data_IF_796194886917
#
_entry.id   IF_796194886917
#
_cell.length_a   1.000
_cell.length_b   1.000
_cell.length_c   1.000
_cell.angle_alpha   90.00
_cell.angle_beta   90.00
_cell.angle_gamma   90.00
#
_symmetry.space_group_name_H-M   'P 1'
#
loop_
_entity.id
_entity.type
_entity.pdbx_description
1 polymer ?
#
# COMPACT_ATOMS: atom_id res chain seq x y z
N UNK A 1 17.97 7.54 -16.83
CA UNK A 1 16.82 8.66 -17.48
C UNK A 1 16.19 7.51 -18.50
N UNK A 2 14.89 7.26 -18.55
CA UNK A 2 13.93 6.57 -19.20
C UNK A 2 14.41 5.77 -20.47
N UNK A 3 15.00 6.55 -21.55
CA UNK A 3 15.28 6.50 -22.77
C UNK A 3 16.57 5.13 -22.71
N UNK A 4 17.55 5.10 -21.79
CA UNK A 4 18.51 4.54 -21.40
C UNK A 4 18.35 2.84 -20.97
N UNK A 5 16.78 2.80 -20.13
CA UNK A 5 15.94 1.45 -19.69
C UNK A 5 14.97 0.97 -21.05
N UNK A 6 14.84 1.91 -21.94
CA UNK A 6 13.22 1.01 -22.40
C UNK A 6 13.93 0.12 -23.22
N UNK A 7 13.14 -0.91 -23.51
CA UNK A 7 13.15 -2.41 -24.26
C UNK A 7 14.37 -3.29 -23.09
N UNK A 8 14.63 -3.23 -22.38
CA UNK A 8 15.44 -3.84 -21.16
C UNK A 8 15.17 -3.90 -19.82
N UNK A 9 15.56 -5.15 -19.10
CA UNK A 9 15.43 -5.43 -18.03
C UNK A 9 16.36 -4.48 -16.66
N UNK A 10 15.88 -4.12 -16.27
CA UNK A 10 16.80 -3.29 -14.50
C UNK A 10 16.56 -4.42 -13.59
N UNK A 11 18.01 -4.97 -13.26
CA UNK A 11 17.70 -5.84 -12.16
C UNK A 11 18.35 -5.83 -10.78
N UNK A 12 17.50 -5.46 -9.98
CA UNK A 12 17.48 -5.32 -8.44
C UNK A 12 18.03 -6.52 -7.71
N UNK A 13 19.49 -6.75 -8.15
CA UNK A 13 20.14 -7.81 -7.01
C UNK A 13 20.18 -7.56 -5.37
N UNK A 14 19.89 -8.62 -4.71
CA UNK A 14 20.32 -8.99 -3.51
C UNK A 14 21.20 -9.91 -2.66
N UNK A 15 21.77 -10.62 -4.25
CA UNK A 15 23.04 -11.27 -4.16
C UNK A 15 24.38 -10.31 -4.60
N UNK A 16 25.46 -9.87 -3.91
CA UNK A 16 26.36 -9.70 -4.54
C UNK A 16 27.50 -9.91 -5.67
N UNK A 17 26.78 -11.47 -5.80
CA UNK A 17 27.72 -11.97 -7.13
C UNK A 17 26.82 -11.20 -8.69
N UNK A 18 25.73 -10.78 -8.83
CA UNK A 18 24.93 -10.04 -9.65
C UNK A 18 24.94 -8.64 -9.68
N UNK A 19 25.58 -8.09 -8.62
CA UNK A 19 25.14 -6.49 -8.58
C UNK A 19 25.95 -5.73 -9.64
N UNK A 20 26.84 -6.65 -10.74
CA UNK A 20 27.55 -5.69 -11.73
C UNK A 20 26.52 -5.78 -12.94
N UNK A 21 25.42 -6.39 -12.69
CA UNK A 21 24.12 -6.84 -13.69
C UNK A 21 23.19 -5.86 -13.57
N UNK A 22 22.90 -5.05 -12.51
CA UNK A 22 21.80 -3.93 -12.15
C UNK A 22 22.12 -3.13 -11.06
N UNK A 23 21.58 -3.08 -9.98
CA UNK A 23 21.53 -2.21 -8.92
C UNK A 23 21.66 -3.09 -7.41
N UNK A 24 22.05 -2.45 -6.32
CA UNK A 24 22.30 -3.21 -5.06
C UNK A 24 20.42 -2.97 -4.57
N UNK A 25 19.92 -3.96 -4.42
CA UNK A 25 18.62 -4.15 -3.89
C UNK A 25 18.63 -3.24 -2.37
N UNK A 26 19.43 -3.82 -1.50
CA UNK A 26 19.83 -3.20 -0.17
C UNK A 26 20.04 -1.52 -0.30
N UNK A 27 20.68 -1.04 -1.77
CA UNK A 27 20.45 0.68 -1.87
C UNK A 27 19.14 0.92 -1.95
N UNK A 28 17.95 0.21 -2.08
CA UNK A 28 17.08 0.90 -1.94
C UNK A 28 16.60 1.25 -0.67
N UNK A 29 15.44 2.05 -0.51
CA UNK A 29 14.53 1.76 0.37
C UNK A 29 13.41 1.64 0.22
N UNK A 30 13.37 0.42 1.45
CA UNK A 30 12.12 -0.81 1.68
C UNK A 30 11.52 -0.66 2.69
N UNK A 31 10.07 -0.91 2.56
CA UNK A 31 9.19 -0.90 3.76
C UNK A 31 8.77 -2.47 3.20
N UNK A 32 8.88 -3.52 3.86
CA UNK A 32 9.02 -4.85 4.01
C UNK A 32 8.64 -6.04 5.08
N UNK A 33 7.45 -5.06 6.04
CA UNK A 33 7.35 -5.46 7.03
C UNK A 33 6.21 -6.87 6.84
N UNK A 34 6.25 -7.57 6.56
CA UNK A 34 5.26 -8.67 6.05
C UNK A 34 4.85 -9.88 7.17
N UNK A 35 5.74 -9.58 7.83
CA UNK A 35 4.84 -10.60 9.00
C UNK A 35 3.92 -9.98 9.98
N UNK A 36 2.55 -10.87 9.90
CA UNK A 36 1.79 -10.36 10.65
C UNK A 36 1.29 -11.11 11.94
N UNK A 37 1.21 -11.13 13.18
CA UNK A 37 0.83 -12.30 13.80
C UNK A 37 -0.24 -12.20 14.17
N UNK A 38 -1.32 -11.39 13.21
CA UNK A 38 -2.78 -11.62 13.66
C UNK A 38 -3.50 -10.47 12.57
N UNK A 39 -4.83 -10.83 12.55
CA UNK A 39 -5.50 -10.06 11.85
C UNK A 39 -5.35 -8.13 12.42
N UNK A 40 -5.50 -8.38 13.50
CA UNK A 40 -5.50 -6.70 13.75
C UNK A 40 -4.07 -5.71 14.00
N UNK A 41 -3.27 -6.91 13.34
CA UNK A 41 -1.90 -6.12 12.86
C UNK A 41 -1.80 -5.37 11.67
N UNK A 42 -3.19 -5.80 10.81
CA UNK A 42 -3.21 -5.15 9.71
C UNK A 42 -2.97 -3.40 9.84
N UNK A 43 -3.98 -2.63 10.86
CA UNK A 43 -3.41 -1.11 10.80
C UNK A 43 -2.13 -0.94 10.67
N UNK A 44 -1.29 -1.74 12.04
CA UNK A 44 -0.45 -1.40 11.98
C UNK A 44 0.87 -1.16 10.55
N UNK A 45 0.63 -2.36 9.88
CA UNK A 45 1.17 -2.60 8.43
C UNK A 45 0.88 -1.75 7.39
N UNK A 46 -0.96 -1.34 7.83
CA UNK A 46 -1.50 0.08 6.62
C UNK A 46 -0.23 1.44 7.13
N UNK A 47 -0.37 1.39 9.01
CA UNK A 47 0.40 2.99 8.71
C UNK A 47 2.16 2.53 8.60
N UNK A 48 2.44 1.71 8.39
CA UNK A 48 4.02 1.90 7.36
C UNK A 48 3.84 1.81 6.28
N UNK A 49 2.71 1.18 5.38
CA UNK A 49 2.83 1.49 4.10
C UNK A 49 2.53 3.41 3.80
N UNK A 50 1.32 4.03 4.51
CA UNK A 50 1.49 5.20 4.47
C UNK A 50 2.01 5.71 4.69
N UNK A 51 2.69 5.51 5.65
CA UNK A 51 4.09 6.54 5.96
C UNK A 51 6.03 6.25 4.68
N UNK A 52 5.36 5.13 3.99
CA UNK A 52 6.61 5.26 3.26
C UNK A 52 6.40 5.75 1.78
N UNK A 53 4.57 5.82 1.74
CA UNK A 53 3.94 6.54 -0.21
C UNK A 53 4.66 7.96 0.65
N UNK A 54 4.17 8.76 1.55
CA UNK A 54 4.65 10.15 2.25
C UNK A 54 6.26 10.39 2.01
N UNK A 55 7.11 9.26 2.19
CA UNK A 55 8.51 9.05 2.58
C UNK A 55 9.25 9.24 0.67
N UNK A 56 8.36 8.45 0.01
CA UNK A 56 8.62 9.13 -1.60
C UNK A 56 8.13 9.22 -2.16
N UNK A 57 6.90 9.76 -1.96
CA UNK A 57 6.77 11.75 -2.82
C UNK A 57 7.50 13.03 -1.88
N UNK A 58 8.22 12.53 -0.87
CA UNK A 58 8.90 13.90 -0.24
C UNK A 58 10.65 13.74 -0.79
N UNK A 59 10.82 12.50 -0.45
CA UNK A 59 12.20 12.16 -0.80
C UNK A 59 13.39 12.37 -1.64
N UNK A 60 14.29 12.00 -1.30
CA UNK A 60 15.69 11.81 -2.89
C UNK A 60 15.36 11.46 -3.96
N UNK A 61 15.51 12.03 -5.04
CA UNK A 61 15.28 11.94 -6.59
C UNK A 61 16.14 10.98 -6.74
N UNK A 62 17.29 10.83 -6.39
CA UNK A 62 18.68 9.70 -6.38
C UNK A 62 18.25 8.36 -5.67
N UNK A 63 16.84 8.11 -4.85
CA UNK A 63 16.37 7.10 -3.66
C UNK A 63 15.99 6.38 -4.75
N UNK A 64 15.59 4.95 -4.91
CA UNK A 64 14.86 4.23 -5.44
C UNK A 64 13.58 3.81 -4.13
N UNK A 65 12.57 4.10 -3.66
CA UNK A 65 11.71 3.44 -2.53
C UNK A 65 10.59 2.11 -3.53
N UNK A 66 10.54 1.37 -2.51
CA UNK A 66 10.01 0.05 -2.64
C UNK A 66 8.97 0.06 -1.28
N UNK A 67 7.86 -0.12 -1.58
CA UNK A 67 6.94 -0.27 -0.58
C UNK A 67 5.95 -1.73 -0.46
N UNK A 68 6.03 -2.59 0.34
CA UNK A 68 5.23 -3.78 0.01
C UNK A 68 4.23 -3.64 0.35
N UNK A 69 2.60 -3.94 -0.13
CA UNK A 69 1.75 -4.02 0.63
C UNK A 69 0.76 -5.44 1.20
N UNK A 70 1.95 -6.21 0.75
CA UNK A 70 2.05 -7.74 0.90
C UNK A 70 2.15 -7.98 2.60
N UNK A 71 1.87 -9.31 2.60
CA UNK A 71 1.64 -9.70 4.36
C UNK A 71 1.19 -10.86 4.81
N UNK A 72 1.55 -11.68 5.80
CA UNK A 72 1.28 -13.12 6.07
C UNK A 72 1.76 -13.84 6.87
N UNK A 73 1.70 -14.98 7.76
CA UNK A 73 2.01 -15.08 8.72
C UNK A 73 0.97 -15.91 9.71
N UNK A 74 0.09 -15.01 10.41
CA UNK A 74 -1.39 -14.77 11.32
C UNK A 74 -1.85 -14.27 10.64
N UNK A 75 -2.15 -13.86 10.12
CA UNK A 75 -3.21 -13.30 8.26
C UNK A 75 -2.35 -13.79 7.34
N UNK A 76 -4.09 -14.21 6.50
CA UNK A 76 -3.54 -14.58 5.01
C UNK A 76 -3.56 -13.56 4.21
N UNK A 77 -2.63 -13.92 3.11
CA UNK A 77 -2.48 -13.00 2.04
C UNK A 77 -3.26 -11.99 1.71
N UNK A 78 -4.88 -13.38 1.21
CA UNK A 78 -5.74 -12.06 0.46
C UNK A 78 -6.39 -11.17 1.66
N UNK A 79 -6.36 -11.92 2.93
CA UNK A 79 -6.85 -11.20 3.87
C UNK A 79 -6.22 -9.43 3.73
N UNK A 80 -5.21 -9.46 3.87
CA UNK A 80 -4.05 -8.48 3.92
C UNK A 80 -4.59 -7.69 2.62
N UNK A 81 -4.55 -8.12 1.64
CA UNK A 81 -4.87 -7.16 0.22
C UNK A 81 -6.02 -6.78 0.52
N UNK A 82 -7.09 -7.59 1.17
CA UNK A 82 -8.51 -7.01 0.70
C UNK A 82 -9.31 -7.04 2.01
N UNK A 83 -9.08 -6.82 3.12
CA UNK A 83 -9.53 -7.21 4.23
C UNK A 83 -11.11 -8.25 4.54
N UNK A 84 -10.91 -9.15 3.62
CA UNK A 84 -12.09 -9.23 3.03
C UNK A 84 -12.44 -10.85 4.49
N UNK A 85 -13.31 -11.52 5.00
CA UNK A 85 -13.55 -12.17 5.60
C UNK A 85 -13.63 -13.94 4.91
N UNK A 86 -13.71 -13.97 3.62
CA UNK A 86 -12.63 -15.12 3.01
C UNK A 86 -12.46 -14.72 1.88
N UNK A 87 -11.78 -15.84 0.76
CA UNK A 87 -10.73 -15.49 -0.47
C UNK A 87 -11.52 -14.90 -1.64
N UNK A 88 -12.95 -14.87 -1.14
CA UNK A 88 -14.07 -14.75 -2.48
C UNK A 88 -14.08 -13.44 -2.63
N UNK A 89 -13.87 -12.81 -4.17
CA UNK A 89 -13.95 -11.63 -4.51
C UNK A 89 -14.67 -10.68 -4.24
N UNK A 90 -16.00 -10.83 -3.55
CA UNK A 90 -16.98 -10.45 -3.34
C UNK A 90 -17.67 -10.82 -1.89
N UNK A 91 -16.69 -11.78 -1.48
CA UNK A 91 -16.87 -11.77 0.19
C UNK A 91 -16.75 -10.75 1.36
N UNK A 92 -17.84 -10.20 2.10
CA UNK A 92 -17.46 -9.23 3.00
C UNK A 92 -16.48 -8.74 3.60
N UNK A 93 -16.40 -8.19 3.97
CA UNK A 93 -15.06 -7.06 5.19
C UNK A 93 -15.42 -7.80 6.16
N UNK A 94 -14.76 -8.18 7.08
CA UNK A 94 -14.15 -9.08 8.39
C UNK A 94 -14.59 -7.42 9.40
N UNK A 95 -15.49 -7.51 10.22
CA UNK A 95 -16.13 -7.18 11.42
C UNK A 95 -15.14 -7.14 12.33
N UNK A 96 -14.08 -5.81 13.13
CA UNK A 96 -12.83 -5.93 13.93
C UNK A 96 -13.66 -6.10 15.14
N UNK A 97 -14.41 -5.39 15.57
CA UNK A 97 -15.01 -6.23 16.46
C UNK A 97 -15.52 -4.87 17.32
N UNK A 98 -15.18 -3.64 16.63
CA UNK A 98 -15.24 -2.58 17.43
C UNK A 98 -16.34 -1.70 16.52
N UNK A 99 -17.08 -0.52 17.79
CA UNK A 99 -18.22 -0.32 17.23
C UNK A 99 -17.60 1.50 17.11
N UNK A 100 -18.71 2.63 16.08
CA UNK A 100 -18.82 3.86 16.88
C UNK A 100 -20.15 3.86 17.82
N UNK A 101 -20.20 5.47 18.74
CA UNK A 101 -19.14 6.37 18.62
C UNK A 101 -17.89 6.11 19.50
N UNK A 102 -18.23 4.37 20.12
CA UNK A 102 -17.44 4.06 21.54
C UNK A 102 -15.81 3.79 20.95
N UNK A 103 -15.46 3.68 19.70
CA UNK A 103 -14.16 3.80 19.49
C UNK A 103 -14.02 4.44 18.02
N UNK A 104 -14.40 5.89 18.03
CA UNK A 104 -14.43 6.81 17.18
C UNK A 104 -12.84 6.76 16.20
N UNK A 105 -11.93 6.99 17.27
CA UNK A 105 -10.32 6.63 16.96
C UNK A 105 -9.54 5.71 16.74
N UNK A 106 -10.60 4.76 16.72
CA UNK A 106 -9.55 3.37 16.26
C UNK A 106 -9.59 3.24 15.22
N UNK A 107 -8.27 2.75 14.46
CA UNK A 107 -8.22 2.81 12.41
C UNK A 107 -8.81 3.54 11.88
N UNK A 108 -8.66 4.86 12.44
CA UNK A 108 -9.55 6.06 11.26
C UNK A 108 -9.70 5.60 9.99
N UNK A 109 -9.18 4.81 9.22
CA UNK A 109 -8.65 4.93 7.88
C UNK A 109 -9.39 3.62 7.69
N UNK A 110 -9.91 3.00 8.46
CA UNK A 110 -11.02 1.88 8.17
C UNK A 110 -12.53 2.13 8.09
N UNK A 111 -13.20 1.07 7.23
CA UNK A 111 -14.89 1.60 6.96
C UNK A 111 -15.42 1.65 7.90
N UNK A 112 -16.29 2.56 8.29
CA UNK A 112 -17.50 2.09 9.26
C UNK A 112 -18.46 2.04 8.31
N UNK A 113 -19.17 0.66 8.52
CA UNK A 113 -20.21 0.11 7.59
C UNK A 113 -21.88 -0.65 8.86
N UNK A 114 -22.47 -1.47 8.08
CA UNK A 114 -23.71 -1.79 8.71
C UNK A 114 -24.11 -0.85 10.33
N UNK A 115 -24.27 0.16 9.92
CA UNK A 115 -24.89 1.26 10.66
C UNK A 115 -26.52 1.47 11.45
N UNK A 116 -27.14 1.37 12.72
CA UNK A 116 -27.53 1.49 13.15
C UNK A 116 -27.90 2.41 14.06
N UNK A 117 -29.02 3.54 13.83
CA UNK A 117 -29.24 4.24 15.35
C UNK A 117 -27.90 5.14 15.74
N UNK A 118 -27.04 5.41 14.77
CA UNK A 118 -26.11 6.15 14.89
C UNK A 118 -24.60 5.01 15.72
N UNK A 119 -24.80 3.66 15.82
CA UNK A 119 -23.83 3.15 16.07
C UNK A 119 -23.53 1.96 14.51
N UNK A 120 -21.99 2.71 14.10
CA UNK A 120 -22.07 1.49 13.26
C UNK A 120 -20.49 0.86 13.53
N UNK A 121 -20.10 -0.44 12.44
CA UNK A 121 -19.21 -1.39 12.70
C UNK A 121 -17.72 -0.80 12.34
N UNK A 122 -16.94 -1.06 12.89
CA UNK A 122 -15.46 -0.87 12.18
C UNK A 122 -15.11 -2.24 11.66
N UNK A 123 -14.70 -2.12 10.04
CA UNK A 123 -14.45 -3.28 9.53
C UNK A 123 -12.78 -3.19 8.66
N UNK A 124 -12.43 -4.03 8.86
CA UNK A 124 -11.23 -4.06 8.25
C UNK A 124 -11.46 -3.98 6.84
N UNK A 125 -10.06 -3.23 6.27
CA UNK A 125 -10.32 -2.74 4.81
C UNK A 125 -8.49 -3.20 4.18
N UNK A 126 -8.46 -3.82 3.33
CA UNK A 126 -6.99 -4.50 2.85
C UNK A 126 -6.25 -3.35 2.60
N UNK A 127 -4.91 -3.39 2.10
CA UNK A 127 -3.93 -2.64 2.50
C UNK A 127 -3.78 -1.98 0.57
N UNK A 128 -4.95 -2.66 -0.79
CA UNK A 128 -4.76 -2.49 -2.01
C UNK A 128 -5.65 -1.36 -2.05
N UNK A 129 -7.07 -1.25 -1.21
CA UNK A 129 -8.02 -0.55 -1.12
C UNK A 129 -7.18 0.94 -0.30
N UNK A 130 -7.22 0.43 0.64
CA UNK A 130 -6.41 1.58 1.18
C UNK A 130 -5.46 2.72 0.77
N UNK A 131 -4.17 1.70 0.53
CA UNK A 131 -3.19 2.40 -0.95
C UNK A 131 -3.76 3.05 -2.00
N UNK A 132 -4.78 2.45 -2.63
CA UNK A 132 -5.79 3.43 -3.93
C UNK A 132 -6.41 4.91 -3.38
N UNK A 133 -6.92 4.03 -2.45
CA UNK A 133 -7.66 5.48 -2.12
C UNK A 133 -6.63 6.44 -1.30
N UNK A 134 -5.65 6.26 -0.65
CA UNK A 134 -4.79 6.87 -0.60
C UNK A 134 -3.98 7.49 -1.30
N UNK A 135 -3.47 7.45 -2.56
CA UNK A 135 -2.97 7.81 -3.86
C UNK A 135 -4.11 8.69 -4.71
N UNK A 136 -5.02 8.38 -4.20
CA UNK A 136 -6.11 9.36 -5.19
C UNK A 136 -6.14 10.62 -4.59
N UNK A 137 -6.65 10.40 -2.92
CA UNK A 137 -6.41 11.60 -2.07
C UNK A 137 -5.27 12.20 -2.32
N UNK A 138 -4.03 11.90 -2.73
CA UNK A 138 -2.77 12.62 -3.07
C UNK A 138 -2.80 13.45 -4.40
N UNK A 139 -3.58 12.63 -5.70
CA UNK A 139 -3.79 13.23 -6.57
C UNK A 139 -4.61 14.27 -6.75
N UNK A 140 -6.20 14.19 -5.74
CA UNK A 140 -6.57 15.27 -5.79
C UNK A 140 -6.70 16.54 -4.76
N UNK A 141 -5.49 16.35 -3.44
CA UNK A 141 -5.43 17.54 -2.92
C UNK A 141 -5.14 18.63 -3.36
N UNK A 142 -4.84 18.95 -5.09
CA UNK A 142 -4.27 20.31 -5.18
C UNK A 142 -2.80 19.87 -4.78
N UNK A 143 -1.94 19.53 -4.09
CA UNK A 143 -0.51 19.05 -4.24
C UNK A 143 -0.11 18.80 -5.19
N UNK A 144 1.02 19.70 -6.04
CA UNK A 144 1.97 19.22 -6.99
C UNK A 144 3.09 18.00 -6.22
N UNK A 145 2.98 16.95 -6.48
CA UNK A 145 4.42 16.59 -5.66
C UNK A 145 5.35 16.82 -6.97
N UNK A 146 6.88 16.12 -6.65
CA UNK A 146 7.88 16.47 -7.27
C UNK A 146 8.29 14.83 -7.48
N UNK A 147 7.57 13.92 -7.08
CA UNK A 147 7.80 12.36 -7.11
C UNK A 147 6.61 11.88 -6.91
N UNK A 148 6.87 10.48 -7.28
CA UNK A 148 5.42 9.63 -7.71
C UNK A 148 5.90 8.86 -6.10
N UNK A 149 4.97 7.95 -5.98
CA UNK A 149 4.76 7.17 -4.67
C UNK A 149 5.91 5.72 -4.70
N UNK A 150 6.65 5.69 -5.91
CA UNK A 150 7.72 4.83 -5.63
C UNK A 150 7.34 3.68 -6.11
N UNK A 151 7.92 2.21 -6.10
CA UNK A 151 7.41 0.97 -6.86
C UNK A 151 6.77 0.43 -5.12
N UNK A 152 5.24 -0.21 -5.96
CA UNK A 152 4.45 -0.86 -5.25
C UNK A 152 4.48 -2.14 -5.01
N UNK A 153 4.45 -3.22 -4.15
CA UNK A 153 4.61 -4.49 -4.79
C UNK A 153 3.50 -5.26 -4.00
N UNK A 154 2.95 -5.81 -4.30
CA UNK A 154 1.00 -5.87 -3.98
C UNK A 154 0.94 -7.50 -4.32
N UNK A 155 0.19 -7.82 -3.24
CA UNK A 155 -0.70 -9.44 -3.95
C UNK A 155 -1.75 -8.91 -4.44
N UNK A 156 -1.91 -9.98 -5.64
CA UNK A 156 -3.46 -9.89 -5.99
C UNK A 156 -4.15 -8.57 -6.71
N UNK A 157 -3.09 -7.60 -6.76
CA UNK A 157 -3.38 -6.08 -7.53
C UNK A 157 -4.64 -6.31 -8.80
N UNK A 158 -5.69 -5.40 -7.87
CA UNK A 158 -6.94 -5.06 -9.15
C UNK A 158 -6.73 -4.70 -9.86
N UNK A 159 -7.17 -4.19 -11.23
CA UNK A 159 -7.00 -2.90 -12.27
C UNK A 159 -7.43 -1.89 -11.47
N UNK A 160 -8.08 -1.17 -10.40
CA UNK A 160 -8.12 -0.16 -10.13
C UNK A 160 -6.89 0.34 -9.50
N UNK A 161 -6.08 -0.57 -8.38
CA UNK A 161 -4.65 -0.02 -7.37
C UNK A 161 -4.01 0.14 -9.01
N UNK A 162 -3.71 -0.72 -9.84
CA UNK A 162 -2.74 -0.73 -11.05
C UNK A 162 -2.73 0.83 -11.82
N UNK A 163 -3.93 0.91 -12.39
CA UNK A 163 -4.77 2.33 -13.14
C UNK A 163 -4.46 3.82 -11.94
N UNK A 164 -4.34 3.53 -10.53
CA UNK A 164 -4.57 4.18 -9.44
C UNK A 164 -2.74 5.12 -10.03
N UNK A 165 -1.70 3.74 -9.88
CA UNK A 165 -0.10 3.94 -9.60
C UNK A 165 0.18 4.73 -11.12
N UNK A 166 -0.69 4.66 -12.03
CA UNK A 166 -0.41 5.11 -13.03
C UNK A 166 -0.53 6.27 -13.35
N UNK A 167 -1.41 6.92 -13.21
CA UNK A 167 -2.68 7.51 -13.14
C UNK A 167 -1.42 8.70 -12.36
N UNK A 168 -0.98 8.30 -10.77
CA UNK A 168 -0.57 9.07 -9.77
C UNK A 168 1.12 10.22 -10.80
N UNK A 169 1.65 8.90 -12.06
CA UNK A 169 2.93 9.68 -12.88
C UNK A 169 2.47 10.99 -13.37
N UNK A 170 0.92 11.15 -13.92
CA UNK A 170 0.31 12.56 -14.15
C UNK A 170 0.41 14.40 -13.67
N UNK A 171 0.59 13.55 -11.90
CA UNK A 171 0.43 14.57 -11.33
C UNK A 171 1.95 15.06 -10.85
N UNK A 172 2.72 14.96 -11.55
CA UNK A 172 3.71 14.87 -10.64
C UNK A 172 4.36 16.95 -11.55
N UNK A 173 4.77 17.48 -10.95
CA UNK A 173 5.66 19.10 -10.95
C UNK A 173 6.50 18.50 -12.79
N UNK A 174 6.55 19.66 -13.57
CA UNK A 174 6.92 19.25 -14.18
C UNK A 174 8.21 19.99 -14.64
#
# INVERSE_FOLDING_TARGET
PLGSARGKFIILSDNKEFQGFGMDYNSCDIQDDYNLKTNWDLYSKWEKIKSHLEKAINGDKNTMYINYLSGSGGSFPYFVASGHSSRGTSAPRLATGLTTPLFTNSYPDFPRISCLIGICTIAFEGTNILTKDKIIEYNTDGKKFKRTVGVIIADFPGDLLIDTIIQNNKFLEK
#
